data_IF_039081263855
#
_entry.id   IF_039081263855
#
_cell.length_a   1.000
_cell.length_b   1.000
_cell.length_c   1.000
_cell.angle_alpha   90.00
_cell.angle_beta   90.00
_cell.angle_gamma   90.00
#
_symmetry.space_group_name_H-M   'P 1'
#
loop_
_entity.id
_entity.type
_entity.pdbx_description
1 polymer ?
#
# COMPACT_ATOMS: atom_id res chain seq x y z
N UNK A 1 -25.34 -6.80 2.33
CA UNK A 1 -24.19 -7.75 3.19
C UNK A 1 -24.05 -6.56 4.00
N UNK A 2 -24.68 -6.19 5.19
CA UNK A 2 -24.28 -5.42 5.99
C UNK A 2 -22.69 -5.70 6.37
N UNK A 3 -22.53 -3.92 6.12
CA UNK A 3 -21.07 -3.68 6.60
C UNK A 3 -20.25 -3.98 7.53
N UNK A 4 -19.71 -4.73 8.03
CA UNK A 4 -18.92 -4.89 8.68
C UNK A 4 -18.33 -3.62 9.79
N UNK A 5 -19.30 -4.02 11.21
CA UNK A 5 -18.95 -3.69 12.37
C UNK A 5 -17.68 -2.65 12.41
N UNK A 6 -16.31 -3.74 12.03
CA UNK A 6 -14.96 -3.44 12.10
C UNK A 6 -14.63 -2.03 12.04
N UNK A 7 -13.75 -1.56 12.25
CA UNK A 7 -13.34 0.26 12.22
C UNK A 7 -13.05 -0.06 10.50
N UNK A 8 -12.58 0.80 10.12
CA UNK A 8 -11.64 1.38 9.02
C UNK A 8 -10.31 0.33 9.09
N UNK A 9 -9.53 -0.04 8.23
CA UNK A 9 -8.30 -0.80 8.62
C UNK A 9 -7.21 -0.20 7.87
N UNK A 10 -5.98 -0.04 7.76
CA UNK A 10 -5.17 -0.02 6.89
C UNK A 10 -4.06 -0.79 7.03
N UNK A 11 -3.59 -1.64 6.17
CA UNK A 11 -2.59 -2.43 6.01
C UNK A 11 -1.03 -1.99 5.46
N UNK A 12 0.08 -1.65 6.39
CA UNK A 12 1.08 -1.40 6.20
C UNK A 12 2.57 -2.02 5.94
N UNK A 13 2.80 -2.10 4.98
CA UNK A 13 3.25 -2.63 4.09
C UNK A 13 5.14 -2.33 4.10
N UNK A 14 6.01 -2.59 5.16
CA UNK A 14 6.95 -2.25 5.21
C UNK A 14 8.30 -3.48 4.26
N UNK A 15 9.11 -2.12 3.65
CA UNK A 15 10.12 -2.85 2.51
C UNK A 15 11.61 -2.76 2.84
N UNK A 16 12.51 -2.16 4.26
CA UNK A 16 13.20 -2.08 4.49
C UNK A 16 14.02 -3.03 5.51
N UNK A 17 15.86 -3.54 5.14
CA UNK A 17 16.44 -4.75 5.75
C UNK A 17 16.29 -4.02 6.81
N UNK A 18 16.67 -2.89 7.71
CA UNK A 18 17.28 -2.21 8.64
C UNK A 18 16.01 -1.75 9.36
N UNK A 19 15.82 -2.27 10.81
CA UNK A 19 15.05 -2.35 11.88
C UNK A 19 14.77 -0.65 11.78
N UNK A 20 16.10 0.27 12.05
CA UNK A 20 16.16 1.58 12.66
C UNK A 20 15.96 2.40 11.11
N UNK A 21 15.75 1.95 10.31
CA UNK A 21 15.49 2.95 9.10
C UNK A 21 15.01 4.32 9.50
N UNK A 22 15.21 5.23 8.00
CA UNK A 22 14.36 6.39 8.19
C UNK A 22 12.41 5.63 7.79
N UNK A 23 12.61 4.68 7.00
CA UNK A 23 11.40 4.17 6.49
C UNK A 23 10.97 3.41 7.47
N UNK A 24 11.18 2.51 8.30
CA UNK A 24 11.07 2.17 9.71
C UNK A 24 9.94 3.27 10.34
N UNK A 25 10.70 4.22 11.00
CA UNK A 25 10.25 5.28 11.42
C UNK A 25 9.04 6.20 10.76
N UNK A 26 9.09 6.30 9.48
CA UNK A 26 8.00 6.82 8.83
C UNK A 26 6.42 5.15 8.55
N UNK A 27 6.78 4.56 8.26
CA UNK A 27 5.94 3.71 8.96
C UNK A 27 5.58 3.72 10.45
N UNK A 28 5.86 3.58 11.36
CA UNK A 28 5.91 3.84 12.77
C UNK A 28 5.06 5.06 12.99
N UNK A 29 5.10 6.52 12.00
CA UNK A 29 4.89 7.56 12.15
C UNK A 29 3.36 7.30 11.09
N UNK A 30 3.21 6.76 10.27
CA UNK A 30 1.98 6.72 9.60
C UNK A 30 0.82 5.60 10.79
N UNK A 31 1.50 4.54 11.21
CA UNK A 31 0.60 3.45 11.93
C UNK A 31 -0.22 4.44 13.36
N UNK A 32 0.78 5.17 14.30
CA UNK A 32 0.33 6.07 15.02
C UNK A 32 -0.34 7.03 14.63
N UNK A 33 -0.20 7.87 13.38
CA UNK A 33 -1.49 8.87 13.44
C UNK A 33 -2.82 8.05 12.89
N UNK A 34 -2.87 6.77 12.65
CA UNK A 34 -4.19 6.37 11.98
C UNK A 34 -4.98 5.81 13.62
N UNK A 35 -4.03 5.48 13.93
CA UNK A 35 -4.35 4.93 15.66
C UNK A 35 -5.30 6.03 16.26
N UNK A 36 -4.44 7.20 16.36
CA UNK A 36 -4.96 8.43 17.10
C UNK A 36 -6.25 9.18 16.12
N UNK A 37 -6.40 8.91 15.20
CA UNK A 37 -7.66 9.10 14.32
C UNK A 37 -8.95 7.82 14.62
N UNK A 38 -8.71 7.10 15.47
CA UNK A 38 -9.51 5.95 15.62
C UNK A 38 -9.97 5.02 14.88
N UNK A 39 -8.70 4.61 13.74
CA UNK A 39 -8.17 3.58 12.80
C UNK A 39 -7.20 2.77 13.30
N UNK A 40 -7.61 1.32 12.48
CA UNK A 40 -6.82 0.50 13.18
C UNK A 40 -5.68 0.40 11.72
N UNK A 41 -4.27 0.54 12.47
CA UNK A 41 -3.13 -0.05 11.43
C UNK A 41 -2.41 -1.29 11.69
N UNK A 42 -2.16 -2.20 10.69
CA UNK A 42 -1.35 -3.15 10.98
C UNK A 42 -0.07 -3.33 9.90
N UNK A 43 0.81 -3.18 10.90
CA UNK A 43 2.13 -2.81 10.34
C UNK A 43 2.62 -4.42 10.04
N UNK A 44 2.97 -4.43 8.75
CA UNK A 44 3.84 -5.69 8.33
C UNK A 44 5.13 -5.28 7.50
N UNK A 45 6.02 -5.74 8.69
CA UNK A 45 7.65 -5.14 8.30
C UNK A 45 7.93 -6.77 7.55
N UNK A 46 8.19 -6.89 6.03
CA UNK A 46 8.51 -7.64 5.14
C UNK A 46 9.80 -8.36 5.92
N UNK A 47 10.75 -8.08 6.17
CA UNK A 47 11.73 -8.24 6.75
C UNK A 47 12.06 -8.61 8.06
N UNK A 48 11.34 -8.14 8.50
CA UNK A 48 11.19 -9.15 10.08
C UNK A 48 10.00 -10.50 10.30
N UNK A 49 9.29 -10.68 9.30
CA UNK A 49 8.48 -11.79 9.33
C UNK A 49 8.91 -12.45 7.91
N UNK A 50 9.99 -12.43 7.81
CA UNK A 50 10.95 -13.28 6.59
C UNK A 50 10.10 -13.35 5.43
N UNK A 51 9.39 -12.23 5.18
CA UNK A 51 9.07 -12.65 4.03
C UNK A 51 9.78 -13.32 2.80
N UNK A 52 9.57 -14.59 1.99
CA UNK A 52 9.95 -15.05 0.84
C UNK A 52 9.21 -14.19 -0.33
N UNK A 53 10.41 -12.99 -1.47
CA UNK A 53 9.56 -12.55 -2.18
C UNK A 53 9.69 -13.43 -3.60
N UNK A 54 10.24 -14.85 -3.70
CA UNK A 54 10.64 -15.22 -5.08
C UNK A 54 9.11 -15.72 -5.44
N UNK A 55 8.42 -15.29 -6.40
CA UNK A 55 7.37 -16.20 -7.13
C UNK A 55 7.95 -17.72 -7.39
N UNK A 56 6.91 -18.64 -7.11
CA UNK A 56 7.14 -20.20 -7.66
C UNK A 56 6.49 -20.28 -8.49
N UNK A 57 6.91 -21.83 -8.97
CA UNK A 57 6.04 -22.56 -10.25
C UNK A 57 4.20 -22.19 -10.05
N UNK A 58 4.23 -22.88 -8.91
CA UNK A 58 3.06 -23.26 -8.38
C UNK A 58 2.38 -21.73 -8.15
N UNK A 59 2.54 -20.62 -7.67
CA UNK A 59 1.96 -19.77 -7.58
C UNK A 59 1.59 -18.78 -8.72
N UNK A 60 2.31 -19.14 -10.17
CA UNK A 60 2.30 -18.42 -11.14
C UNK A 60 0.80 -18.62 -11.48
N UNK A 61 0.27 -16.73 -11.66
CA UNK A 61 -1.07 -16.86 -12.33
C UNK A 61 -1.35 -17.73 -13.21
N UNK A 62 -3.06 -18.75 -13.12
CA UNK A 62 -2.86 -19.66 -14.50
C UNK A 62 -2.11 -20.78 -13.90
N UNK A 63 -1.32 -21.12 -13.27
CA UNK A 63 -0.88 -22.77 -12.64
C UNK A 63 -1.85 -23.58 -12.66
N UNK A 64 -1.94 -24.64 -12.93
CA UNK A 64 -2.99 -25.49 -13.07
C UNK A 64 -3.03 -26.21 -11.08
N UNK A 65 -4.12 -25.88 -10.82
CA UNK A 65 -4.20 -25.89 -9.13
C UNK A 65 -3.90 -24.89 -8.60
N UNK A 66 -4.04 -23.84 -8.92
CA UNK A 66 -3.06 -22.58 -8.16
C UNK A 66 -3.91 -22.86 -6.97
N UNK A 67 -3.23 -22.31 -5.67
CA UNK A 67 -3.29 -22.27 -4.32
C UNK A 67 -2.30 -21.47 -3.55
N UNK A 68 -3.07 -20.36 -3.13
CA UNK A 68 -1.55 -19.52 -2.06
C UNK A 68 -0.94 -20.20 -1.13
N UNK A 69 0.37 -19.99 -1.20
CA UNK A 69 0.87 -21.05 -0.08
C UNK A 69 0.49 -20.52 1.09
N UNK A 70 0.88 -21.14 2.46
CA UNK A 70 0.17 -20.34 3.60
C UNK A 70 0.44 -18.90 3.96
N UNK A 71 1.71 -18.65 3.64
CA UNK A 71 2.57 -17.40 4.04
C UNK A 71 1.53 -16.08 3.21
N UNK A 72 1.28 -16.50 2.00
CA UNK A 72 1.00 -15.78 1.26
C UNK A 72 -1.02 -15.67 1.72
N UNK A 73 -1.27 -16.93 1.73
CA UNK A 73 -2.95 -16.89 2.51
C UNK A 73 -3.13 -16.27 3.73
N UNK A 74 -2.05 -16.18 4.60
CA UNK A 74 -2.36 -15.45 5.60
C UNK A 74 -2.10 -13.53 5.38
N UNK A 75 -1.36 -13.23 4.55
CA UNK A 75 -1.30 -11.74 3.94
C UNK A 75 -2.40 -11.32 3.31
N UNK A 76 -3.11 -12.20 2.33
CA UNK A 76 -4.06 -12.06 1.68
C UNK A 76 -5.43 -11.69 2.82
N UNK A 77 -5.84 -12.64 4.26
CA UNK A 77 -6.12 -12.33 4.67
C UNK A 77 -6.20 -11.16 5.39
N UNK A 78 -5.42 -10.66 5.52
CA UNK A 78 -4.92 -9.35 6.26
C UNK A 78 -5.48 -7.93 4.93
N UNK A 79 -5.34 -8.58 3.49
CA UNK A 79 -5.47 -7.52 2.59
C UNK A 79 -7.13 -7.50 2.49
N UNK A 80 -8.04 -8.51 2.46
CA UNK A 80 -9.13 -8.70 2.65
C UNK A 80 -9.89 -7.78 3.70
N UNK A 81 -9.20 -7.92 4.77
CA UNK A 81 -9.70 -7.19 5.55
C UNK A 81 -9.16 -5.30 6.09
N UNK A 82 -8.22 -5.31 4.97
CA UNK A 82 -8.15 -3.59 4.98
C UNK A 82 -9.11 -3.27 4.04
N UNK A 83 -9.03 -1.35 4.41
CA UNK A 83 -9.84 -1.14 3.45
C UNK A 83 -8.59 0.54 2.60
N UNK A 84 -7.39 0.14 3.29
CA UNK A 84 -6.06 0.92 2.71
C UNK A 84 -5.10 0.15 2.87
N UNK A 85 -4.61 0.07 1.36
CA UNK A 85 -2.90 -0.37 1.66
C UNK A 85 -1.41 0.32 1.13
N UNK A 86 -1.13 0.43 2.61
CA UNK A 86 0.22 1.59 2.00
C UNK A 86 1.11 0.78 2.15
N UNK A 87 2.16 1.19 1.08
CA UNK A 87 3.73 0.23 0.44
C UNK A 87 4.67 1.59 1.39
N UNK A 88 5.42 1.02 2.12
CA UNK A 88 6.35 1.95 2.58
C UNK A 88 7.74 1.40 2.08
N UNK A 89 9.16 2.19 1.03
CA UNK A 89 9.63 1.90 1.10
C UNK A 89 11.15 3.00 0.41
N UNK A 90 12.46 2.23 0.55
CA UNK A 90 13.36 3.58 -0.41
C UNK A 90 13.06 2.91 -2.10
N UNK A 91 13.53 4.00 -2.91
CA UNK A 91 13.83 4.04 -3.76
C UNK A 91 15.43 3.47 -4.16
N UNK A 92 15.53 2.48 -4.55
CA UNK A 92 16.94 1.66 -5.06
C UNK A 92 17.01 1.40 -6.81
N UNK A 93 17.59 2.11 -6.93
CA UNK A 93 18.06 1.76 -8.78
C UNK A 93 17.01 2.11 -9.29
N UNK A 94 15.77 3.43 -8.80
CA UNK A 94 14.90 3.83 -9.89
C UNK A 94 13.73 3.24 -9.53
N UNK A 95 13.45 2.07 -8.73
CA UNK A 95 12.16 1.14 -8.48
C UNK A 95 12.13 1.13 -6.67
N UNK A 96 11.12 0.24 -6.72
CA UNK A 96 10.67 -0.19 -5.21
C UNK A 96 11.64 -1.68 -4.82
N UNK A 97 12.40 -1.82 -3.81
CA UNK A 97 13.31 -2.85 -3.29
C UNK A 97 12.75 -4.36 -3.82
N UNK A 98 13.61 -5.35 -3.99
CA UNK A 98 13.18 -6.73 -4.59
C UNK A 98 11.81 -7.42 -3.83
N UNK A 99 11.99 -7.41 -2.63
CA UNK A 99 10.64 -7.47 -1.50
C UNK A 99 9.59 -7.06 -1.30
N UNK A 100 9.51 -5.49 -1.95
CA UNK A 100 8.33 -5.29 -2.19
C UNK A 100 8.04 -5.75 -3.38
N UNK A 101 8.51 -5.84 -4.64
CA UNK A 101 8.17 -6.30 -5.78
C UNK A 101 7.71 -7.96 -5.91
N UNK A 102 8.15 -8.68 -4.89
CA UNK A 102 7.66 -10.27 -4.43
C UNK A 102 6.66 -9.94 -3.72
N UNK A 103 6.20 -9.21 -3.18
CA UNK A 103 4.83 -8.77 -1.96
C UNK A 103 4.10 -8.67 -2.97
N UNK A 104 4.36 -8.11 -4.20
CA UNK A 104 2.87 -7.94 -5.33
C UNK A 104 3.07 -9.11 -6.36
N UNK A 105 4.21 -9.75 -6.20
CA UNK A 105 3.97 -10.56 -7.54
C UNK A 105 3.09 -12.01 -6.66
N UNK A 106 3.83 -11.83 -5.79
CA UNK A 106 2.87 -12.97 -4.83
C UNK A 106 1.52 -12.89 -3.89
N UNK A 107 1.70 -11.61 -3.68
CA UNK A 107 0.61 -11.76 -2.44
C UNK A 107 -0.63 -10.57 -3.43
N UNK A 108 -0.35 -9.97 -3.61
CA UNK A 108 -1.22 -8.38 -4.39
C UNK A 108 -1.54 -8.82 -5.87
N UNK A 109 -1.43 -10.05 -6.40
CA UNK A 109 -0.92 -10.28 -7.52
C UNK A 109 -1.67 -12.04 -7.60
N UNK A 110 -2.00 -12.31 -6.61
CA UNK A 110 -2.53 -13.60 -6.26
C UNK A 110 -3.21 -14.36 -7.07
N UNK A 111 -3.18 -15.38 -7.95
CA UNK A 111 -4.92 -16.14 -8.60
C UNK A 111 -5.34 -14.85 -9.79
N UNK A 112 -4.47 -13.40 -10.06
CA UNK A 112 -5.40 -12.68 -10.66
C UNK A 112 -4.52 -12.92 -12.02
N UNK A 113 -5.59 -13.32 -13.32
CA UNK A 113 -5.31 -13.42 -14.27
C UNK A 113 -5.36 -12.33 -15.52
N UNK A 114 -4.50 -12.66 -16.16
CA UNK A 114 -4.41 -11.36 -17.45
C UNK A 114 -6.06 -11.42 -18.17
N UNK A 115 -6.54 -12.68 -18.19
CA UNK A 115 -8.12 -12.40 -18.76
C UNK A 115 -9.07 -11.42 -17.36
N UNK A 116 -8.60 -11.91 -16.63
CA UNK A 116 -9.65 -10.86 -15.69
C UNK A 116 -9.13 -9.46 -15.66
N UNK A 117 -8.41 -9.28 -15.90
CA UNK A 117 -7.12 -7.90 -16.12
C UNK A 117 -8.26 -6.82 -17.65
N UNK A 118 -8.63 -8.23 -18.39
CA UNK A 118 -8.75 -7.09 -19.58
C UNK A 118 -10.32 -7.10 -19.59
N UNK A 119 -11.21 -8.18 -18.78
CA UNK A 119 -12.81 -8.07 -19.03
C UNK A 119 -13.44 -7.29 -17.94
N UNK A 120 -12.23 -6.73 -16.93
CA UNK A 120 -13.21 -5.59 -16.13
C UNK A 120 -13.81 -6.65 -15.13
N UNK A 121 -13.61 -8.26 -14.99
CA UNK A 121 -13.86 -8.89 -14.24
C UNK A 121 -12.90 -9.84 -13.12
N UNK A 122 -13.42 -9.35 -11.56
CA UNK A 122 -12.65 -10.36 -10.90
C UNK A 122 -11.00 -9.51 -10.32
N UNK A 123 -11.06 -8.25 -10.20
CA UNK A 123 -9.92 -7.31 -9.83
C UNK A 123 -9.47 -8.33 -8.70
N UNK A 124 -9.79 -8.68 -8.16
CA UNK A 124 -9.45 -9.55 -6.32
C UNK A 124 -9.65 -8.91 -5.29
N UNK A 125 -8.96 -9.01 -4.80
CA UNK A 125 -9.01 -8.11 -2.90
C UNK A 125 -8.83 -7.24 -2.67
N UNK A 126 -8.07 -6.59 -3.83
CA UNK A 126 -7.80 -5.13 -3.44
C UNK A 126 -8.97 -4.13 -4.54
N UNK A 127 -9.82 -4.51 -5.22
CA UNK A 127 -11.09 -3.74 -5.76
C UNK A 127 -11.78 -2.64 -4.98
N UNK A 128 -11.49 -0.88 -5.13
CA UNK A 128 -11.96 -0.52 -4.37
C UNK A 128 -11.12 0.42 -3.41
N UNK A 129 -10.24 -0.68 -2.94
CA UNK A 129 -9.38 -0.02 -1.63
C UNK A 129 -8.30 0.77 -2.25
N UNK A 130 -8.05 1.78 -1.26
CA UNK A 130 -6.98 2.93 -1.52
C UNK A 130 -5.10 2.74 -1.51
N UNK A 131 -4.72 3.02 -2.37
CA UNK A 131 -3.14 3.04 -2.27
C UNK A 131 -2.57 3.98 -1.63
N UNK A 132 -1.68 3.77 -0.73
CA UNK A 132 -0.75 5.17 -0.18
C UNK A 132 0.82 4.61 -0.38
N UNK A 133 1.34 5.36 -0.72
CA UNK A 133 2.98 4.47 -1.06
C UNK A 133 3.63 6.05 -0.45
N UNK A 134 4.86 5.25 0.48
CA UNK A 134 5.44 6.44 1.41
C UNK A 134 6.99 5.78 0.75
N UNK A 135 7.12 6.52 -0.12
CA UNK A 135 8.74 6.14 -0.54
C UNK A 135 9.81 7.09 -0.17
N UNK A 136 11.12 6.79 -0.40
CA UNK A 136 12.36 7.86 0.16
C UNK A 136 13.93 7.03 -0.93
N UNK A 137 14.63 8.42 -0.94
CA UNK A 137 15.66 8.23 -1.47
C UNK A 137 16.67 9.23 -1.18
N UNK A 138 18.20 8.66 -1.53
CA UNK A 138 19.21 9.52 -1.57
C UNK A 138 19.33 10.88 -2.31
N UNK A 139 18.35 10.63 -3.62
CA UNK A 139 18.80 12.05 -4.69
C UNK A 139 17.29 12.70 -4.29
N UNK A 140 17.50 13.82 -4.80
CA UNK A 140 16.78 14.80 -4.30
C UNK A 140 15.18 15.15 -5.85
N UNK A 141 14.22 15.44 -5.49
CA UNK A 141 13.22 15.50 -6.41
C UNK A 141 13.63 15.92 -7.14
N UNK A 142 14.52 17.23 -7.59
CA UNK A 142 14.80 18.24 -9.28
C UNK A 142 15.93 16.70 -10.02
N UNK A 143 16.62 16.40 -9.39
CA UNK A 143 17.32 14.88 -9.64
C UNK A 143 16.51 14.17 -10.72
N UNK A 144 15.57 13.70 -9.31
CA UNK A 144 14.66 12.60 -10.18
C UNK A 144 13.38 13.34 -11.55
N UNK A 145 13.21 14.67 -11.05
CA UNK A 145 12.34 14.81 -12.37
C UNK A 145 13.05 14.92 -13.75
N UNK A 146 14.18 15.77 -13.33
CA UNK A 146 15.15 15.85 -14.72
C UNK A 146 15.64 14.83 -15.24
N UNK A 147 16.01 13.88 -14.46
CA UNK A 147 15.85 12.79 -15.96
C UNK A 147 14.52 11.35 -15.80
N UNK A 148 13.74 11.98 -15.40
CA UNK A 148 12.52 11.90 -15.83
C UNK A 148 12.33 9.92 -15.20
N UNK A 149 12.98 9.74 -13.93
CA UNK A 149 12.97 8.81 -13.34
C UNK A 149 11.41 9.00 -12.81
N UNK A 150 11.07 10.14 -11.63
CA UNK A 150 10.05 9.96 -10.78
C UNK A 150 8.70 9.92 -11.89
N UNK A 151 8.65 10.79 -13.12
CA UNK A 151 7.59 9.95 -14.36
C UNK A 151 7.28 8.49 -14.60
N UNK A 152 8.57 8.07 -14.80
CA UNK A 152 8.65 6.75 -15.47
C UNK A 152 8.48 5.55 -14.16
N UNK A 153 8.51 6.05 -12.45
CA UNK A 153 8.62 5.26 -11.62
C UNK A 153 6.59 5.45 -11.25
N UNK A 154 5.88 6.52 -11.10
CA UNK A 154 4.72 6.72 -11.03
C UNK A 154 3.96 6.11 -12.43
N UNK A 155 4.35 6.19 -13.37
CA UNK A 155 3.58 6.19 -14.52
C UNK A 155 3.70 3.92 -14.36
N UNK A 156 5.00 3.35 -14.18
CA UNK A 156 4.86 1.89 -14.41
C UNK A 156 4.79 1.10 -13.02
N UNK A 157 4.46 1.76 -12.02
CA UNK A 157 4.20 1.41 -10.77
C UNK A 157 3.03 2.20 -10.09
N UNK A 158 2.91 3.03 -9.60
CA UNK A 158 1.20 3.86 -8.85
C UNK A 158 0.40 3.41 -9.92
N UNK A 159 0.42 4.15 -11.31
CA UNK A 159 -0.82 4.16 -11.68
C UNK A 159 -1.14 2.68 -12.20
N UNK A 160 -0.20 1.92 -12.95
CA UNK A 160 -0.21 0.54 -13.11
C UNK A 160 -0.92 -0.08 -12.35
N UNK A 161 -0.54 -0.21 -10.91
CA UNK A 161 -1.03 -1.00 -9.91
C UNK A 161 -2.22 -0.47 -9.71
N UNK A 162 -2.62 0.70 -9.61
CA UNK A 162 -3.90 1.44 -9.21
C UNK A 162 -5.24 0.80 -10.52
N UNK A 163 -4.68 0.61 -11.71
CA UNK A 163 -5.26 0.71 -12.58
C UNK A 163 -5.72 -1.53 -12.75
N UNK A 164 -4.62 -1.85 -12.82
CA UNK A 164 -5.15 -3.44 -12.41
C UNK A 164 -5.74 -4.05 -11.62
N UNK A 165 -5.16 -3.48 -10.56
CA UNK A 165 -6.26 -3.88 -9.20
C UNK A 165 -7.34 -3.05 -9.13
N UNK A 166 -7.92 -2.24 -9.67
CA UNK A 166 -9.11 -1.66 -9.74
C UNK A 166 -9.58 -0.85 -8.37
N UNK A 167 -8.24 -0.45 -7.96
CA UNK A 167 -7.93 0.08 -6.54
C UNK A 167 -8.78 1.73 -6.95
N UNK A 168 -9.60 2.41 -5.90
CA UNK A 168 -10.27 3.47 -5.45
C UNK A 168 -9.19 4.73 -6.56
N UNK A 169 -7.84 5.11 -5.77
CA UNK A 169 -7.31 5.80 -6.16
C UNK A 169 -5.36 5.33 -5.64
N UNK A 170 -4.73 6.53 -5.92
CA UNK A 170 -3.55 6.56 -4.83
C UNK A 170 -2.60 7.94 -4.45
N UNK A 171 -2.05 7.92 -3.45
CA UNK A 171 -1.94 9.07 -3.30
C UNK A 171 -0.13 8.23 -3.07
N UNK A 172 1.04 9.24 -3.33
CA UNK A 172 2.16 9.00 -3.64
C UNK A 172 3.02 10.12 -2.89
N UNK A 173 3.66 10.07 -1.34
CA UNK A 173 4.29 11.16 -1.02
C UNK A 173 6.17 10.10 -0.83
N UNK A 174 6.67 11.36 -1.11
CA UNK A 174 8.19 11.45 -1.69
C UNK A 174 8.90 12.12 -0.78
N UNK A 175 9.56 11.37 0.28
CA UNK A 175 10.87 11.85 0.89
C UNK A 175 11.87 11.90 0.24
N UNK A 176 12.73 13.03 -0.18
CA UNK A 176 13.52 13.00 -0.95
C UNK A 176 15.62 13.32 0.35
N UNK A 177 16.76 13.14 -0.62
CA UNK A 177 17.73 13.64 0.13
C UNK A 177 17.67 12.94 1.35
N UNK A 178 16.99 11.59 1.67
CA UNK A 178 17.93 11.21 3.15
C UNK A 178 19.11 10.12 3.02
N UNK A 179 19.70 10.59 4.02
CA UNK A 179 21.26 10.43 3.56
C UNK A 179 21.71 10.68 4.99
N UNK A 180 22.52 9.65 5.30
CA UNK A 180 23.14 10.11 7.04
C UNK A 180 23.87 11.51 7.03
N UNK A 181 23.61 12.17 8.51
CA UNK A 181 23.91 12.68 9.25
C UNK A 181 23.06 14.01 8.85
N UNK A 182 21.43 13.67 8.68
CA UNK A 182 20.62 15.03 8.51
C UNK A 182 20.43 15.39 9.42
N UNK A 183 19.78 16.04 9.69
CA UNK A 183 19.72 17.03 11.27
C UNK A 183 18.42 16.32 11.48
N UNK A 184 18.03 16.34 13.39
CA UNK A 184 16.97 16.11 13.87
C UNK A 184 15.63 16.90 13.08
N UNK A 185 15.81 18.29 12.56
CA UNK A 185 14.70 19.14 12.92
C UNK A 185 13.84 18.53 11.28
N UNK A 186 14.80 18.45 9.84
CA UNK A 186 14.61 18.01 8.49
C UNK A 186 13.75 16.40 8.83
N UNK A 187 14.39 15.32 9.77
CA UNK A 187 13.99 13.61 10.13
C UNK A 187 12.35 14.68 10.17
N UNK A 188 12.15 15.32 12.05
CA UNK A 188 11.08 15.60 12.50
C UNK A 188 9.98 16.18 11.09
N UNK A 189 10.02 17.21 10.38
CA UNK A 189 9.38 17.64 9.25
C UNK A 189 9.00 16.46 8.05
N UNK A 190 9.74 16.06 8.03
CA UNK A 190 9.37 14.20 7.07
C UNK A 190 8.95 13.47 7.77
N UNK A 191 8.85 13.00 9.13
CA UNK A 191 7.67 12.13 9.65
C UNK A 191 6.34 12.73 9.68
N UNK A 192 6.96 14.35 10.16
CA UNK A 192 4.80 15.07 10.43
C UNK A 192 4.31 14.60 8.85
N UNK A 193 4.81 14.91 7.64
CA UNK A 193 4.31 15.14 6.57
C UNK A 193 3.84 13.30 6.29
N UNK A 194 4.32 12.31 6.61
CA UNK A 194 4.00 10.93 6.83
C UNK A 194 2.78 10.84 7.73
N UNK A 195 1.99 11.60 9.23
CA UNK A 195 1.77 11.49 9.92
C UNK A 195 0.60 12.78 8.88
N UNK A 196 0.65 13.74 8.56
CA UNK A 196 -0.47 14.36 7.63
C UNK A 196 -1.05 13.66 7.04
N UNK A 197 0.11 13.19 6.11
CA UNK A 197 -0.88 11.62 5.14
C UNK A 197 -1.70 11.08 5.65
N UNK A 198 -1.36 10.34 6.81
CA UNK A 198 -2.48 9.32 7.70
C UNK A 198 -3.62 9.75 7.66
N UNK A 199 -3.75 10.99 8.73
CA UNK A 199 -4.58 12.32 8.78
C UNK A 199 -5.29 12.55 7.52
N UNK A 200 -4.71 12.58 6.38
CA UNK A 200 -5.74 13.09 5.28
C UNK A 200 -6.47 12.12 4.57
N UNK A 201 -5.75 10.38 5.06
CA UNK A 201 -6.20 9.20 4.19
C UNK A 201 -7.36 8.50 5.18
N UNK A 202 -7.37 8.99 6.68
CA UNK A 202 -8.19 8.48 7.64
C UNK A 202 -9.26 9.47 7.19
N UNK A 203 -9.28 11.18 6.81
CA UNK A 203 -10.87 11.78 6.87
C UNK A 203 -11.25 11.52 5.45
N UNK A 204 -10.65 10.94 4.43
CA UNK A 204 -10.92 10.65 3.09
C UNK A 204 -11.92 9.39 3.77
N UNK A 205 -11.62 8.37 3.86
CA UNK A 205 -12.05 6.79 4.34
C UNK A 205 -13.15 6.89 4.84
N UNK A 206 -13.32 7.35 6.11
CA UNK A 206 -14.16 7.92 6.81
C UNK A 206 -15.72 8.61 6.05
N UNK A 207 -15.04 9.49 4.99
CA UNK A 207 -16.61 10.38 5.08
C UNK A 207 -16.87 9.65 3.34
N UNK A 208 -15.97 8.73 2.88
CA UNK A 208 -16.73 7.56 1.81
C UNK A 208 -17.41 6.33 2.33
N UNK A 209 -17.13 6.05 3.36
CA UNK A 209 -18.01 5.50 4.08
C UNK A 209 -19.15 5.30 4.92
N UNK A 210 -18.92 6.83 5.47
CA UNK A 210 -20.17 7.69 5.70
C UNK A 210 -21.39 8.05 4.57
N UNK A 211 -20.79 8.27 3.82
CA UNK A 211 -21.54 8.71 2.30
C UNK A 211 -21.84 6.92 2.18
N UNK A 212 -21.38 6.04 2.07
CA UNK A 212 -21.76 4.70 1.44
C UNK A 212 -23.03 4.41 2.35
N UNK A 213 -22.64 4.15 3.50
CA UNK A 213 -23.90 4.43 4.64
C UNK A 213 -25.13 5.06 4.57
N UNK A 214 -24.94 6.33 4.17
CA UNK A 214 -26.48 6.89 3.78
C UNK A 214 -27.13 6.78 2.58
N UNK A 215 -26.07 6.08 1.16
CA UNK A 215 -26.87 5.83 0.41
C UNK A 215 -27.55 4.68 0.45
N UNK A 216 -27.05 3.37 1.05
CA UNK A 216 -27.46 2.30 1.31
C UNK A 216 -29.11 2.72 2.59
N UNK A 217 -28.71 3.39 3.26
CA UNK A 217 -30.48 4.05 3.88
C UNK A 217 -31.73 4.25 3.11
N UNK A 218 -31.04 5.31 1.90
CA UNK A 218 -32.31 5.66 1.28
C UNK A 218 -32.66 4.55 0.42
N UNK A 219 -31.64 3.93 -0.26
CA UNK A 219 -32.38 2.65 -1.33
C UNK A 219 -32.90 1.29 -0.54
N UNK A 220 -32.83 1.70 0.71
CA UNK A 220 -33.51 0.50 1.53
C UNK A 220 -34.60 0.84 2.24
N UNK A 221 -34.85 2.30 1.93
CA UNK A 221 -36.56 2.72 2.53
C UNK A 221 -37.69 2.94 1.52
N UNK A 222 -37.07 2.93 0.25
CA UNK A 222 -37.98 2.90 -1.40
C UNK A 222 -38.99 1.64 -1.74
N UNK A 223 -38.45 0.16 -0.51
CA UNK A 223 -39.20 -0.73 -0.73
C UNK A 223 -40.34 -1.21 -0.22
#
# INVERSE_FOLDING_TARGET
MAGDPRGIRHIVILGHPAANSFNASVAMAYCDAVEDCGQTAVLRDLYAIGFDPVLRDSERPGAAGFAPAPDVAAELALIRDSNVIVLVYPIWFGMPPAIIKGYIDRVLGAGLLARDIKSGEGHGPLEGKRLVILSSSASTMPWLEEHGQWASLRQAFDTYLTTIFAMADNTHVHFDAIVDGRDERFMRENLERAREQARQTCSVTLSERHAARIRALTQGGAS
#
